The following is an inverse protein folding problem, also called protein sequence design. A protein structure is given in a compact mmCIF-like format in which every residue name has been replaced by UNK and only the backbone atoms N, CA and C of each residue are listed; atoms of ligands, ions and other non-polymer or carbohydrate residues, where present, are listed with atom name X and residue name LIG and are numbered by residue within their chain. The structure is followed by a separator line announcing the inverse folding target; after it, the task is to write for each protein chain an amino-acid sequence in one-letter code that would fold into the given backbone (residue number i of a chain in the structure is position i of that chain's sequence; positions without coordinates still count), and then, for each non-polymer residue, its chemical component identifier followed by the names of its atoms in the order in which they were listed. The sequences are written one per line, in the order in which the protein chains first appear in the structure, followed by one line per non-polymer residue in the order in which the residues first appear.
data_IF_448867017341
#
_entry.id   IF_448867017341
#
_cell.length_a   1.000
_cell.length_b   1.000
_cell.length_c   1.000
_cell.angle_alpha   90.00
_cell.angle_beta   90.00
_cell.angle_gamma   90.00
#
_symmetry.space_group_name_H-M   'P 1'
#
loop_
_entity.id
_entity.type
_entity.pdbx_description
1 polymer ?
#
# COMPACT_ATOMS: atom_id res chain seq x y z
N UNK A 1 1.84 28.50 24.32
CA UNK A 1 0.88 28.00 23.33
C UNK A 1 0.82 26.06 23.58
N UNK A 2 -0.12 25.82 24.25
CA UNK A 2 0.32 24.24 24.36
C UNK A 2 -0.60 23.79 22.76
N UNK A 3 0.00 22.76 21.76
CA UNK A 3 -0.05 22.46 20.68
C UNK A 3 -0.28 20.68 21.04
N UNK A 4 -1.82 20.52 20.66
CA UNK A 4 -2.55 18.89 21.08
C UNK A 4 -2.43 18.51 19.74
N UNK A 5 -1.70 17.42 19.33
CA UNK A 5 -1.71 16.61 18.49
C UNK A 5 -2.44 15.35 18.41
N UNK A 6 -3.88 14.85 17.68
CA UNK A 6 -4.56 13.77 18.06
C UNK A 6 -3.72 12.62 18.06
N UNK A 7 -3.94 11.75 18.82
CA UNK A 7 -2.99 10.66 19.51
C UNK A 7 -3.07 9.34 17.82
N UNK A 8 -1.79 9.06 17.45
CA UNK A 8 -2.03 8.14 15.88
C UNK A 8 -2.86 6.85 16.40
N UNK A 9 -2.85 6.50 17.44
CA UNK A 9 -4.00 5.02 18.18
C UNK A 9 -5.43 5.26 17.57
N UNK A 10 -5.81 6.10 17.61
CA UNK A 10 -6.86 6.67 16.90
C UNK A 10 -7.64 6.59 15.59
N UNK A 11 -6.48 6.58 14.53
CA UNK A 11 -6.77 6.51 13.79
C UNK A 11 -6.63 5.08 12.97
N UNK A 12 -7.04 4.49 12.04
CA UNK A 12 -7.07 3.50 11.40
C UNK A 12 -5.82 3.19 10.49
N UNK A 13 -5.01 2.31 10.39
CA UNK A 13 -3.52 2.30 9.81
C UNK A 13 -3.93 1.10 8.83
N UNK A 14 -3.02 1.71 7.75
CA UNK A 14 -2.71 0.86 6.67
C UNK A 14 -1.27 1.19 5.91
N UNK A 15 -1.04 0.17 5.47
CA UNK A 15 0.52 0.16 4.51
C UNK A 15 -0.45 -0.27 3.21
N UNK A 16 0.36 0.45 2.00
CA UNK A 16 -0.09 -0.05 0.26
C UNK A 16 1.02 -0.93 0.20
N UNK A 17 0.83 -1.82 0.05
CA UNK A 17 2.81 -2.90 -0.30
C UNK A 17 2.50 -2.72 -2.09
N UNK A 18 3.79 -2.27 -2.44
CA UNK A 18 4.26 -2.52 -3.81
C UNK A 18 3.27 -3.45 -4.48
N UNK A 19 2.62 -2.87 -5.62
CA UNK A 19 2.14 -3.63 -6.63
C UNK A 19 3.02 -4.65 -7.53
N UNK A 20 2.00 -5.42 -7.97
CA UNK A 20 2.76 -6.71 -8.21
C UNK A 20 2.24 -6.40 -10.06
N UNK A 21 3.40 -6.16 -11.07
CA UNK A 21 3.37 -5.93 -12.33
C UNK A 21 2.72 -7.74 -13.27
N UNK A 22 1.72 -7.68 -13.30
CA UNK A 22 1.41 -8.68 -13.49
C UNK A 22 0.59 -8.75 -15.27
N UNK A 23 1.39 -7.95 -15.74
CA UNK A 23 1.69 -7.77 -17.57
C UNK A 23 2.52 -8.67 -17.85
N UNK A 24 2.33 -8.90 -19.26
CA UNK A 24 3.21 -9.33 -19.59
C UNK A 24 4.57 -9.30 -20.02
N UNK A 25 4.95 -7.53 -20.17
CA UNK A 25 5.98 -7.00 -20.10
C UNK A 25 6.57 -6.28 -18.95
N UNK A 26 7.66 -6.63 -18.84
CA UNK A 26 8.58 -6.00 -17.93
C UNK A 26 8.36 -4.40 -17.85
N UNK A 27 8.20 -3.85 -18.93
CA UNK A 27 8.33 -1.95 -19.73
C UNK A 27 6.83 -1.32 -18.98
N UNK A 28 5.76 -2.00 -18.07
CA UNK A 28 4.72 -1.87 -17.62
C UNK A 28 4.94 -1.74 -16.21
N UNK A 29 6.52 -1.54 -15.79
CA UNK A 29 6.64 -1.56 -14.36
C UNK A 29 6.58 -0.16 -13.82
N UNK A 30 6.80 0.45 -14.79
CA UNK A 30 6.61 2.22 -14.29
C UNK A 30 5.27 2.64 -14.30
N UNK A 31 4.32 1.51 -14.74
CA UNK A 31 2.85 2.23 -15.56
C UNK A 31 2.19 1.34 -13.61
N UNK A 32 2.69 0.25 -13.57
CA UNK A 32 2.19 -0.07 -12.39
C UNK A 32 2.74 0.42 -11.05
N UNK A 33 3.93 1.16 -11.10
CA UNK A 33 4.71 1.76 -9.52
C UNK A 33 3.26 3.29 -9.75
N UNK A 34 3.03 3.73 -11.03
CA UNK A 34 2.24 5.00 -10.94
C UNK A 34 0.84 4.75 -10.58
N UNK A 35 0.56 3.67 -10.65
CA UNK A 35 -0.77 3.15 -9.86
C UNK A 35 -0.42 3.25 -8.63
N UNK A 36 0.53 2.43 -8.16
CA UNK A 36 0.37 2.20 -6.71
C UNK A 36 0.58 3.66 -5.74
N UNK A 37 1.45 4.46 -6.84
CA UNK A 37 1.86 6.10 -5.96
C UNK A 37 0.54 7.07 -5.69
N UNK A 38 -0.54 6.59 -7.23
CA UNK A 38 -1.92 7.39 -7.09
C UNK A 38 -2.65 6.82 -6.18
N UNK A 39 -3.05 5.67 -6.06
CA UNK A 39 -3.67 4.92 -4.80
C UNK A 39 -3.42 5.68 -3.70
N UNK A 40 -1.72 5.64 -3.27
CA UNK A 40 -1.32 5.96 -1.83
C UNK A 40 -1.46 7.25 -1.65
N UNK A 41 -1.48 8.42 -2.75
CA UNK A 41 -1.98 9.51 -2.43
C UNK A 41 -3.01 9.84 -2.55
N UNK A 42 -3.80 9.20 -2.86
CA UNK A 42 -5.44 9.18 -2.61
C UNK A 42 -5.62 9.17 -1.18
N UNK A 43 -4.98 7.62 -0.79
CA UNK A 43 -5.43 6.86 0.72
C UNK A 43 -4.50 8.43 1.77
N UNK A 44 -3.89 9.10 1.35
CA UNK A 44 -3.17 9.71 2.31
C UNK A 44 -3.54 11.01 2.28
N UNK A 45 -4.82 11.31 1.78
CA UNK A 45 -5.94 12.42 1.55
C UNK A 45 -7.35 12.27 2.78
N UNK A 46 -7.20 11.00 2.87
CA UNK A 46 -7.92 10.62 4.07
C UNK A 46 -7.57 10.78 5.78
N UNK A 47 -8.11 12.10 6.66
CA UNK A 47 -7.61 12.71 7.75
C UNK A 47 -7.92 11.56 8.67
N UNK A 48 -8.79 10.39 8.80
CA UNK A 48 -9.10 9.35 9.69
C UNK A 48 -7.66 8.12 9.38
N UNK A 49 -7.38 8.41 8.44
CA UNK A 49 -6.39 7.40 8.01
C UNK A 49 -5.10 7.47 8.06
N UNK A 50 -4.15 6.80 8.82
CA UNK A 50 -2.97 7.04 8.70
C UNK A 50 -2.00 6.14 7.45
N UNK A 51 -1.58 6.47 6.73
CA UNK A 51 -1.08 5.76 5.73
C UNK A 51 0.45 5.74 5.77
N UNK A 52 0.90 4.59 5.96
CA UNK A 52 2.55 4.36 5.60
C UNK A 52 3.37 4.74 4.53
N UNK A 53 4.35 5.58 4.50
CA UNK A 53 5.30 6.11 3.50
C UNK A 53 5.52 5.27 2.32
N UNK A 54 5.14 5.73 0.97
CA UNK A 54 6.01 5.44 0.36
C UNK A 54 7.40 4.23 0.46
N UNK A 55 8.38 5.09 1.03
CA UNK A 55 9.69 4.95 1.24
C UNK A 55 9.60 3.60 2.51
N UNK A 56 8.97 3.62 3.51
CA UNK A 56 8.99 2.24 3.88
C UNK A 56 8.28 1.23 3.65
N UNK A 57 6.94 1.56 2.57
CA UNK A 57 6.70 -0.10 1.83
C UNK A 57 7.46 -0.49 0.94
N UNK A 58 8.18 0.14 0.21
CA UNK A 58 8.92 -0.04 -0.94
C UNK A 58 10.29 -1.21 -0.96
N UNK A 59 10.39 -0.94 0.34
CA UNK A 59 11.67 -2.53 0.89
C UNK A 59 10.91 -3.65 0.68
N UNK A 60 9.28 -3.83 0.91
CA UNK A 60 8.99 -4.60 0.49
C UNK A 60 8.33 -5.66 -0.62
N UNK A 61 8.45 -5.14 -1.53
CA UNK A 61 8.92 -5.11 -2.92
C UNK A 61 9.35 -6.97 -3.24
N UNK A 62 7.89 -7.83 -3.54
CA UNK A 62 8.68 -9.19 -3.98
C UNK A 62 8.90 -10.07 -2.20
N UNK A 63 8.34 -9.08 -1.53
CA UNK A 63 8.79 -10.16 -0.36
C UNK A 63 8.01 -11.48 -0.16
N UNK A 64 8.54 -12.46 0.64
CA UNK A 64 8.24 -13.54 0.96
C UNK A 64 7.59 -13.11 2.67
N UNK A 65 7.62 -12.52 2.91
CA UNK A 65 7.18 -11.65 4.47
C UNK A 65 6.11 -11.94 4.85
N UNK A 66 5.36 -12.75 6.11
CA UNK A 66 3.74 -12.85 6.28
C UNK A 66 3.18 -11.19 6.09
N UNK A 67 1.61 -11.48 6.44
CA UNK A 67 0.98 -10.05 6.40
C UNK A 67 1.52 -9.81 7.91
N UNK A 68 1.36 -10.55 8.79
CA UNK A 68 1.30 -10.55 9.80
C UNK A 68 2.95 -10.17 10.43
N UNK A 69 3.90 -10.24 10.15
CA UNK A 69 5.28 -9.86 10.16
C UNK A 69 5.70 -8.52 9.53
N UNK A 70 5.14 -8.11 8.65
CA UNK A 70 4.91 -7.01 7.42
C UNK A 70 3.99 -5.69 8.61
N UNK A 71 2.94 -6.77 9.33
CA UNK A 71 2.26 -5.68 9.58
C UNK A 71 2.73 -5.03 11.31
N UNK A 72 3.58 -6.21 11.66
CA UNK A 72 4.25 -5.95 12.80
C UNK A 72 5.18 -4.82 13.41
N UNK A 73 6.01 -5.20 11.43
CA UNK A 73 7.38 -4.24 11.16
C UNK A 73 6.81 -2.77 11.25
N UNK A 74 5.96 -2.71 10.04
CA UNK A 74 4.95 -1.41 10.08
C UNK A 74 4.29 -0.54 10.73
N UNK A 75 3.57 -1.54 12.30
CA UNK A 75 3.16 -0.79 13.34
C UNK A 75 1.68 -0.55 12.57
N UNK A 76 1.49 -1.33 11.82
CA UNK A 76 -0.83 -1.26 10.79
C UNK A 76 -1.52 -2.75 11.29
N UNK A 77 -2.43 -2.30 11.44
CA UNK A 77 -2.98 -3.52 11.09
C UNK A 77 -3.86 -3.73 10.06
N UNK A 78 -3.74 -3.15 8.69
CA UNK A 78 -4.16 -3.54 7.66
C UNK A 78 -3.28 -3.02 6.57
N UNK A 79 -3.19 -4.44 5.63
CA UNK A 79 -2.54 -4.00 4.56
C UNK A 79 -3.49 -4.16 3.06
N UNK A 80 -2.57 -3.23 2.57
CA UNK A 80 -3.39 -3.39 1.19
C UNK A 80 -2.39 -3.83 -0.02
N UNK A 81 -2.68 -5.12 -0.63
CA UNK A 81 -1.71 -6.07 -1.37
C UNK A 81 -2.92 -5.42 -3.08
N UNK A 82 -2.11 -5.70 -3.98
CA UNK A 82 -2.59 -5.55 -5.16
C UNK A 82 -1.59 -6.20 -6.36
N UNK A 83 -2.01 -6.25 -7.49
CA UNK A 83 -1.69 -6.48 -8.53
C UNK A 83 -2.39 -5.44 -9.73
N UNK A 84 -1.48 -5.21 -10.91
CA UNK A 84 -1.70 -4.31 -12.12
C UNK A 84 -1.37 -5.15 -13.22
N UNK A 85 -2.09 -5.40 -13.83
CA UNK A 85 -2.01 -6.11 -15.64
C UNK A 85 -2.63 -5.08 -16.85
N UNK A 86 -1.65 -4.72 -17.89
CA UNK A 86 -2.08 -3.82 -18.73
C UNK A 86 -1.96 -5.16 -20.18
N UNK A 87 -2.94 -5.13 -20.99
CA UNK A 87 -3.48 -5.59 -22.26
C UNK A 87 -3.52 -4.47 -23.21
N UNK A 88 -2.96 -3.97 -23.85
CA UNK A 88 -3.56 -3.24 -24.93
C UNK A 88 -3.73 -2.14 -24.35
N UNK A 89 -4.97 -1.75 -24.16
CA UNK A 89 -5.88 -0.14 -23.89
C UNK A 89 -6.47 -0.68 -22.53
N UNK A 90 -6.24 -1.97 -22.18
CA UNK A 90 -7.52 -2.60 -20.97
C UNK A 90 -6.40 -2.06 -20.28
N UNK A 91 -6.52 -1.93 -19.07
CA UNK A 91 -6.20 -2.27 -17.15
C UNK A 91 -6.93 -2.78 -16.17
N UNK A 92 -6.27 -3.97 -15.87
CA UNK A 92 -7.20 -4.28 -14.83
C UNK A 92 -6.39 -4.46 -13.28
N UNK A 93 -6.54 -4.01 -12.86
CA UNK A 93 -6.06 -3.31 -11.31
C UNK A 93 -6.95 -4.73 -10.30
N UNK A 94 -6.54 -5.28 -9.83
CA UNK A 94 -7.27 -6.02 -8.46
C UNK A 94 -6.44 -6.15 -6.90
N UNK A 95 -7.10 -5.28 -6.15
CA UNK A 95 -6.73 -5.07 -4.70
C UNK A 95 -7.55 -5.70 -3.90
N UNK A 96 -6.54 -6.23 -2.86
CA UNK A 96 -7.06 -7.15 -1.79
C UNK A 96 -6.54 -6.50 -0.09
N UNK A 97 -7.38 -6.19 0.84
CA UNK A 97 -7.23 -5.61 1.57
C UNK A 97 -6.83 -6.98 2.74
N UNK A 98 -5.81 -6.83 3.43
CA UNK A 98 -5.50 -7.93 4.52
C UNK A 98 -5.63 -7.15 6.16
N UNK A 99 -5.94 -8.03 6.90
CA UNK A 99 -6.01 -7.40 8.07
C UNK A 99 -4.85 -8.35 8.67
N UNK A 100 -3.81 -7.73 9.45
CA UNK A 100 -2.84 -8.49 9.68
C UNK A 100 -2.63 -8.90 11.26
N UNK A 101 -3.91 -8.97 11.90
CA UNK A 101 -3.99 -10.11 13.47
C UNK A 101 -4.71 -11.08 12.96
N UNK A 102 -4.59 -11.59 11.54
CA UNK A 102 -5.52 -13.05 11.25
C UNK A 102 -4.63 -13.36 10.63
#
# INVERSE_FOLDING_TARGET
VIVEVPVASDRKSIAVLPFANRSKSEDDAFFVDGIHDDILNQLAQIASLKVISRTSVMRYRDTEKSAKAIGDELGVLTLLEGGVQRAGNRVRVNIQLIDTDR
#
